data_IF_922259750697
#
_entry.id   IF_922259750697
#
_cell.length_a   1.000
_cell.length_b   1.000
_cell.length_c   1.000
_cell.angle_alpha   90.00
_cell.angle_beta   90.00
_cell.angle_gamma   90.00
#
_symmetry.space_group_name_H-M   'P 1'
#
loop_
_entity.id
_entity.type
_entity.pdbx_description
1 polymer ?
#
# COMPACT_ATOMS: atom_id res chain seq x y z
N UNK A 1 23.40 -3.00 -2.67
CA UNK A 1 22.50 -3.61 -3.35
C UNK A 1 21.48 -4.72 -1.98
N UNK A 2 20.25 -4.64 -2.35
CA UNK A 2 19.18 -4.80 -1.09
C UNK A 2 20.20 -6.80 -0.86
N UNK A 3 20.07 -7.23 0.13
CA UNK A 3 19.95 -8.82 -0.38
C UNK A 3 18.89 -9.76 0.01
N UNK A 4 18.09 -8.99 0.13
CA UNK A 4 16.88 -9.26 0.32
C UNK A 4 15.53 -8.99 -0.35
N UNK A 5 14.66 -10.01 -0.63
CA UNK A 5 12.97 -9.65 -1.36
C UNK A 5 12.20 -8.83 -0.64
N UNK A 6 11.40 -8.10 -1.46
CA UNK A 6 11.01 -7.28 -1.31
C UNK A 6 9.08 -7.54 -1.31
N UNK A 7 8.62 -7.85 -0.93
CA UNK A 7 6.88 -7.53 -1.03
C UNK A 7 5.84 -6.72 -0.45
N UNK A 8 4.87 -6.07 -1.20
CA UNK A 8 4.27 -4.98 -0.68
C UNK A 8 3.00 -5.33 -0.73
N UNK A 9 2.44 -4.98 0.75
CA UNK A 9 0.76 -4.70 1.05
C UNK A 9 0.53 -3.35 1.09
N UNK A 10 -0.74 -2.95 0.00
CA UNK A 10 -1.15 -1.75 0.07
C UNK A 10 -2.49 -1.77 0.28
N UNK A 11 -2.69 -0.67 1.57
CA UNK A 11 -4.12 -0.72 1.96
C UNK A 11 -5.27 0.49 1.51
N UNK A 12 -6.09 -0.51 1.01
CA UNK A 12 -7.40 -0.11 0.00
C UNK A 12 -8.73 0.21 0.80
N UNK A 13 -8.72 -0.90 1.75
CA UNK A 13 -9.95 -1.15 2.32
C UNK A 13 -10.87 -0.17 2.89
N UNK A 14 -10.40 1.13 3.46
CA UNK A 14 -10.75 2.26 4.02
C UNK A 14 -11.79 2.62 3.36
N UNK A 15 -13.19 2.62 4.46
CA UNK A 15 -14.61 3.53 4.12
C UNK A 15 -14.41 4.99 3.51
N UNK A 16 -13.41 5.63 3.97
CA UNK A 16 -13.65 7.44 3.29
C UNK A 16 -14.61 8.14 3.74
N UNK A 17 -14.91 7.64 4.61
CA UNK A 17 -16.68 8.45 5.43
C UNK A 17 -16.62 10.00 4.91
N UNK A 18 -15.56 10.46 5.62
CA UNK A 18 -15.39 11.89 5.54
C UNK A 18 -15.55 12.31 4.23
N UNK A 19 -15.27 11.60 2.90
CA UNK A 19 -15.44 12.24 1.73
C UNK A 19 -16.61 12.21 1.18
N UNK A 20 -17.94 11.85 2.08
CA UNK A 20 -19.40 11.50 1.97
C UNK A 20 -19.58 11.21 0.13
N UNK A 21 -18.52 10.38 -0.29
CA UNK A 21 -18.96 9.97 -1.87
C UNK A 21 -19.42 8.34 -1.64
N UNK A 22 -20.33 7.36 -2.49
CA UNK A 22 -19.91 6.32 -2.96
C UNK A 22 -19.30 5.87 -3.98
N UNK A 23 -18.08 6.35 -4.30
CA UNK A 23 -16.73 5.92 -4.88
C UNK A 23 -15.60 5.69 -3.57
N UNK A 24 -14.90 4.53 -3.60
CA UNK A 24 -13.89 4.15 -2.65
C UNK A 24 -12.79 5.53 -2.43
N UNK A 25 -12.52 5.66 -1.14
CA UNK A 25 -11.27 6.44 -0.97
C UNK A 25 -10.39 6.98 -2.58
N UNK A 26 -9.97 5.52 -2.32
CA UNK A 26 -8.64 5.32 -3.24
C UNK A 26 -8.93 5.68 -4.77
N UNK A 27 -10.30 5.43 -5.22
CA UNK A 27 -10.29 5.66 -7.06
C UNK A 27 -10.76 6.98 -6.68
N UNK A 28 -10.65 7.90 -5.98
CA UNK A 28 -10.89 9.37 -6.38
C UNK A 28 -9.46 9.64 -7.08
N UNK A 29 -9.81 10.65 -8.28
CA UNK A 29 -8.48 10.85 -9.24
C UNK A 29 -7.53 12.47 -8.51
N UNK A 30 -7.43 12.16 -9.39
CA UNK A 30 -5.99 13.77 -9.38
C UNK A 30 -5.55 13.70 -10.79
N UNK A 31 -5.56 14.63 -11.56
CA UNK A 31 -5.27 14.46 -13.14
C UNK A 31 -5.44 13.07 -13.72
N UNK A 32 -7.09 12.71 -13.48
CA UNK A 32 -7.43 11.67 -14.13
C UNK A 32 -7.00 10.92 -13.54
N UNK A 33 -6.17 9.93 -12.55
CA UNK A 33 -5.53 9.16 -12.07
C UNK A 33 -6.38 8.66 -11.12
N UNK A 34 -6.39 7.51 -10.55
CA UNK A 34 -6.84 6.94 -9.22
C UNK A 34 -5.80 7.36 -8.06
N UNK A 35 -5.92 7.62 -7.05
CA UNK A 35 -4.99 8.12 -5.97
C UNK A 35 -4.44 6.73 -5.51
N UNK A 36 -5.18 5.24 -5.66
CA UNK A 36 -4.22 4.23 -5.28
C UNK A 36 -3.28 3.88 -7.04
N UNK A 37 -4.06 4.23 -7.90
CA UNK A 37 -2.46 4.47 -9.49
C UNK A 37 -1.61 4.75 -8.65
N UNK A 38 -1.46 6.03 -8.72
CA UNK A 38 -0.22 6.39 -8.07
C UNK A 38 0.68 5.73 -7.34
N UNK A 39 -0.08 5.18 -5.98
CA UNK A 39 0.85 4.86 -5.08
C UNK A 39 1.43 3.15 -5.92
N UNK A 40 0.67 2.27 -6.89
CA UNK A 40 0.86 1.06 -7.17
C UNK A 40 2.16 1.47 -8.05
N UNK A 41 2.11 2.51 -8.80
CA UNK A 41 3.01 3.18 -9.81
C UNK A 41 4.53 3.45 -9.24
N UNK A 42 4.22 3.78 -8.01
CA UNK A 42 5.65 4.24 -7.06
C UNK A 42 6.20 2.94 -6.90
N UNK A 43 5.58 2.02 -6.12
CA UNK A 43 5.99 0.84 -5.71
C UNK A 43 6.26 -0.04 -6.99
N UNK A 44 5.77 -0.04 -7.78
CA UNK A 44 6.74 -0.47 -9.49
C UNK A 44 7.61 0.34 -9.70
N UNK A 45 7.77 1.21 -9.97
CA UNK A 45 8.83 2.47 -10.32
C UNK A 45 10.38 1.56 -9.23
N UNK A 46 9.77 1.26 -8.15
CA UNK A 46 11.10 0.75 -7.37
C UNK A 46 11.70 -0.21 -8.13
N UNK A 47 11.52 -1.14 -8.65
CA UNK A 47 12.28 -2.06 -9.54
C UNK A 47 12.11 -3.45 -8.26
N UNK A 48 11.98 -3.04 -6.74
CA UNK A 48 12.16 -3.95 -6.06
C UNK A 48 11.56 -5.07 -5.84
N UNK A 49 10.21 -4.40 -6.37
CA UNK A 49 8.19 -5.60 -5.76
C UNK A 49 7.60 -6.37 -6.71
N UNK A 50 7.72 -7.52 -7.25
CA UNK A 50 7.56 -8.49 -7.96
C UNK A 50 6.21 -8.73 -7.45
N UNK A 51 5.52 -8.75 -5.91
CA UNK A 51 4.23 -9.09 -5.62
C UNK A 51 4.12 -7.67 -4.79
N UNK A 52 2.48 -7.45 -5.08
CA UNK A 52 2.20 -6.43 -4.98
C UNK A 52 0.76 -7.09 -4.17
N UNK A 53 0.05 -6.86 -2.78
CA UNK A 53 -1.06 -7.19 -1.73
C UNK A 53 -1.57 -6.23 -1.78
N UNK A 54 -3.14 -5.93 -2.63
CA UNK A 54 -4.00 -4.92 -2.13
C UNK A 54 -5.32 -5.66 -1.52
N UNK A 55 -4.90 -4.59 -0.52
CA UNK A 55 -6.11 -4.32 0.87
C UNK A 55 -7.43 -4.11 0.54
N UNK A 56 -8.11 -4.66 -0.04
CA UNK A 56 -9.48 -4.32 -0.41
C UNK A 56 -10.75 -4.54 0.52
N UNK A 57 -11.90 -3.96 1.12
CA UNK A 57 -13.12 -4.11 1.72
C UNK A 57 -14.32 -3.24 1.21
N UNK A 58 -13.97 -1.59 1.48
CA UNK A 58 -15.64 -1.02 0.82
C UNK A 58 -15.64 -1.00 -0.63
N UNK A 59 -16.53 -1.48 -1.27
CA UNK A 59 -16.78 -1.33 -2.73
C UNK A 59 -15.51 -1.93 -2.90
N UNK A 60 -14.88 -3.45 -2.66
CA UNK A 60 -14.16 -4.26 -3.21
C UNK A 60 -13.80 -4.41 -4.96
N UNK A 61 -15.36 -4.85 -5.25
CA UNK A 61 -14.98 -5.28 -6.42
C UNK A 61 -15.23 -3.81 -7.28
N UNK A 62 -15.63 -3.05 -7.31
CA UNK A 62 -14.80 -1.62 -7.98
C UNK A 62 -13.73 -1.63 -7.94
N UNK A 63 -12.71 -1.76 -6.90
CA UNK A 63 -11.37 -1.38 -6.55
C UNK A 63 -10.60 -2.51 -7.31
N UNK A 64 -11.22 -3.63 -7.05
CA UNK A 64 -10.02 -4.70 -8.04
C UNK A 64 -10.79 -4.87 -9.31
N UNK A 65 -11.61 -4.26 -9.96
CA UNK A 65 -11.69 -4.11 -11.31
C UNK A 65 -10.87 -3.13 -11.58
N UNK A 66 -10.56 -1.88 -10.93
CA UNK A 66 -9.72 -0.67 -11.42
C UNK A 66 -8.42 -1.33 -11.62
N UNK A 67 -7.87 -2.41 -10.44
CA UNK A 67 -6.74 -2.84 -10.23
C UNK A 67 -5.77 -4.20 -11.19
N UNK A 68 -7.28 -5.21 -11.21
CA UNK A 68 -7.12 -6.05 -12.55
C UNK A 68 -6.99 -5.59 -13.78
N UNK A 69 -7.74 -4.78 -14.51
CA UNK A 69 -7.96 -3.97 -15.42
C UNK A 69 -6.27 -3.28 -15.79
N UNK A 70 -5.54 -2.70 -14.83
CA UNK A 70 -4.82 -1.75 -15.44
C UNK A 70 -3.24 -2.43 -14.61
N UNK A 71 -3.06 -3.35 -14.15
CA UNK A 71 -1.55 -3.74 -13.12
C UNK A 71 -1.73 -5.20 -13.16
N UNK A 72 -1.01 -6.24 -13.88
CA UNK A 72 -1.19 -7.47 -13.90
C UNK A 72 -0.34 -8.35 -12.69
N UNK A 73 0.73 -7.56 -11.91
CA UNK A 73 1.46 -8.15 -10.66
C UNK A 73 0.74 -7.71 -9.50
N UNK A 74 -0.43 -7.43 -9.33
CA UNK A 74 -1.19 -6.77 -8.75
C UNK A 74 -2.50 -7.78 -7.70
N UNK A 75 -2.70 -8.32 -6.43
CA UNK A 75 -3.35 -9.16 -6.07
C UNK A 75 -4.16 -8.65 -5.07
N UNK A 76 -5.21 -9.00 -5.65
CA UNK A 76 -6.57 -8.01 -4.60
C UNK A 76 -6.67 -9.69 -3.57
N UNK A 77 -6.61 -8.38 -2.09
CA UNK A 77 -7.19 -9.67 -0.90
C UNK A 77 -8.35 -8.62 0.10
N UNK A 78 -9.50 -9.85 0.17
CA UNK A 78 -10.80 -9.13 0.76
C UNK A 78 -10.20 -8.63 2.44
N UNK A 79 -10.70 -7.54 2.54
CA UNK A 79 -10.54 -7.72 4.37
C UNK A 79 -12.25 -7.36 4.47
N UNK A 80 -12.89 -8.34 5.32
CA UNK A 80 -13.83 -8.37 5.70
C UNK A 80 -14.23 -9.29 7.07
N UNK A 81 -14.56 -9.08 7.89
CA UNK A 81 -15.18 -7.45 8.50
C UNK A 81 -13.99 -6.64 8.82
N UNK A 82 -14.18 -4.99 8.71
CA UNK A 82 -13.32 -4.29 8.35
C UNK A 82 -12.53 -3.99 10.24
N UNK A 83 -11.50 -4.59 10.43
CA UNK A 83 -11.41 -4.60 12.15
C UNK A 83 -10.60 -3.49 12.34
N UNK A 84 -9.71 -2.72 11.45
CA UNK A 84 -8.84 -1.77 11.64
C UNK A 84 -7.32 -2.00 10.52
N UNK A 85 -6.74 -1.42 10.75
CA UNK A 85 -4.99 -1.40 9.78
C UNK A 85 -4.29 -3.01 10.13
N UNK A 86 -4.34 -2.92 11.08
CA UNK A 86 -3.55 -4.73 11.77
C UNK A 86 -3.92 -5.55 11.12
N UNK A 87 -5.42 -5.68 11.23
CA UNK A 87 -6.26 -6.80 10.45
C UNK A 87 -6.10 -6.82 9.08
N UNK A 88 -6.15 -5.71 8.42
CA UNK A 88 -5.73 -5.10 6.67
C UNK A 88 -4.75 -5.78 6.59
N UNK A 89 -3.42 -5.58 7.51
CA UNK A 89 -1.97 -6.00 7.33
C UNK A 89 -1.95 -7.56 7.09
N UNK A 90 -3.06 -8.41 8.22
CA UNK A 90 -3.20 -9.97 8.95
C UNK A 90 -3.66 -10.26 7.79
N UNK A 91 -4.66 -9.92 6.73
CA UNK A 91 -5.15 -10.38 5.90
C UNK A 91 -4.20 -11.22 4.74
N UNK A 92 -2.75 -10.25 4.34
CA UNK A 92 -1.76 -10.96 3.32
C UNK A 92 -0.92 -12.16 4.30
N UNK A 93 -1.45 -12.14 5.78
CA UNK A 93 -0.15 -13.13 6.30
C UNK A 93 -0.14 -14.86 5.58
N UNK A 94 -1.56 -15.35 5.05
CA UNK A 94 -1.35 -16.67 4.60
C UNK A 94 0.06 -16.59 3.18
N UNK A 95 0.08 -15.23 2.24
CA UNK A 95 0.48 -14.97 1.18
C UNK A 95 1.79 -14.49 1.24
N UNK A 96 2.40 -14.77 2.51
CA UNK A 96 3.51 -14.33 3.08
C UNK A 96 4.24 -15.22 4.12
N UNK A 97 3.64 -16.78 4.49
CA UNK A 97 4.00 -17.85 4.96
C UNK A 97 5.67 -18.24 4.10
N UNK A 98 6.47 -18.48 4.89
CA UNK A 98 7.77 -18.86 3.63
C UNK A 98 8.63 -18.09 3.46
N UNK A 99 7.76 -16.90 3.43
CA UNK A 99 8.68 -15.47 3.07
C UNK A 99 10.22 -14.95 3.73
N UNK A 100 11.33 -15.58 3.05
CA UNK A 100 12.13 -14.69 4.14
C UNK A 100 12.78 -13.42 3.57
N UNK A 101 12.03 -12.28 3.58
CA UNK A 101 12.58 -10.95 2.96
C UNK A 101 11.94 -9.79 3.81
N UNK A 102 11.83 -8.89 3.43
CA UNK A 102 11.20 -7.56 3.97
C UNK A 102 9.88 -7.12 2.91
N UNK A 103 8.69 -6.41 4.19
CA UNK A 103 7.37 -6.31 3.79
C UNK A 103 7.32 -4.98 4.00
N UNK A 104 6.85 -4.51 2.94
CA UNK A 104 6.47 -2.94 3.26
C UNK A 104 5.04 -2.75 3.05
N UNK A 105 4.51 -2.06 4.06
CA UNK A 105 3.35 -1.75 3.80
C UNK A 105 2.75 0.16 3.67
N UNK A 106 2.06 0.18 2.69
CA UNK A 106 2.11 1.60 2.00
C UNK A 106 0.18 1.96 2.22
N UNK A 107 -0.42 3.09 2.56
CA UNK A 107 -1.54 3.10 2.54
C UNK A 107 -1.83 4.08 1.20
N UNK A 108 -3.23 3.09 0.56
CA UNK A 108 -3.42 3.39 -0.79
C UNK A 108 -4.20 4.91 -1.27
N UNK A 109 -4.32 5.65 -0.33
CA UNK A 109 -4.31 6.63 -0.34
C UNK A 109 -3.57 8.19 -0.31
N UNK A 110 -2.14 8.01 -0.63
CA UNK A 110 -0.61 8.58 -0.46
C UNK A 110 -0.75 8.93 -1.88
N UNK A 111 -0.90 9.61 -2.57
CA UNK A 111 -1.03 9.64 -4.08
C UNK A 111 0.76 10.21 -4.18
N UNK A 112 1.18 11.27 -3.38
CA UNK A 112 2.43 12.04 -3.37
C UNK A 112 3.58 10.76 -2.89
N UNK A 113 3.47 9.88 -2.09
CA UNK A 113 4.65 9.28 -2.02
C UNK A 113 5.59 8.45 -3.48
N UNK A 114 6.76 8.66 -3.67
CA UNK A 114 7.59 8.33 -4.71
C UNK A 114 8.52 7.30 -4.63
N UNK A 115 9.10 6.85 -5.82
CA UNK A 115 9.59 5.30 -5.53
C UNK A 115 10.98 5.77 -5.05
N UNK A 116 11.85 7.05 -5.36
CA UNK A 116 12.71 7.06 -4.02
C UNK A 116 12.70 6.84 -2.74
N UNK A 117 11.65 7.71 -2.52
CA UNK A 117 11.18 7.88 -1.17
C UNK A 117 11.18 5.92 -0.72
N UNK A 118 10.15 5.51 -1.18
CA UNK A 118 10.41 3.65 -0.82
C UNK A 118 11.77 3.03 -1.16
N UNK A 119 12.51 3.43 -1.78
CA UNK A 119 14.31 2.74 -2.04
C UNK A 119 14.83 3.44 -0.70
N UNK A 120 14.84 4.22 -0.30
CA UNK A 120 15.16 5.21 0.94
C UNK A 120 14.88 4.89 2.07
N UNK A 121 13.78 4.53 2.01
CA UNK A 121 13.08 3.36 3.18
C UNK A 121 13.52 1.76 3.96
N UNK A 122 13.67 1.62 2.78
CA UNK A 122 14.12 -0.30 2.11
C UNK A 122 15.09 0.16 2.75
N UNK A 123 16.08 0.83 1.89
CA UNK A 123 18.03 0.18 2.36
C UNK A 123 17.97 0.70 3.90
N UNK A 124 17.14 1.95 4.61
CA UNK A 124 17.33 2.34 5.70
C UNK A 124 17.11 1.37 7.00
N UNK A 125 16.09 0.70 6.64
CA UNK A 125 15.50 -0.90 7.11
C UNK A 125 16.72 -1.82 6.92
N UNK A 126 17.00 -2.10 5.86
CA UNK A 126 18.00 -3.12 5.29
C UNK A 126 19.53 -2.65 6.70
N UNK A 127 19.78 -1.59 6.06
CA UNK A 127 21.55 -1.32 6.67
C UNK A 127 21.25 -0.96 8.23
N UNK A 128 20.07 -0.49 8.85
CA UNK A 128 19.88 -0.54 10.21
C UNK A 128 19.60 -2.08 11.31
N UNK A 129 19.51 -3.22 9.87
CA UNK A 129 19.06 -4.29 10.30
C UNK A 129 17.88 -4.33 11.44
N UNK A 130 16.73 -3.40 11.44
CA UNK A 130 15.70 -3.45 11.79
C UNK A 130 15.23 -4.55 12.04
N UNK A 131 13.93 -4.78 13.04
CA UNK A 131 12.68 -5.53 13.17
C UNK A 131 11.67 -4.90 12.21
N UNK A 132 11.66 -3.35 13.36
CA UNK A 132 10.48 -2.76 11.88
C UNK A 132 10.96 -1.15 11.88
N UNK A 133 10.64 -0.51 10.19
CA UNK A 133 11.20 0.52 10.69
C UNK A 133 9.97 1.46 10.09
N UNK A 134 9.00 2.86 11.20
CA UNK A 134 8.32 3.53 11.04
C UNK A 134 8.88 5.01 10.20
N UNK A 135 7.91 4.93 8.83
CA UNK A 135 7.97 6.34 8.30
C UNK A 135 7.38 7.49 9.24
N UNK A 136 7.57 8.33 9.55
CA UNK A 136 7.20 9.59 10.24
C UNK A 136 7.44 10.97 9.76
N UNK A 137 6.65 11.35 10.04
CA UNK A 137 6.87 13.22 9.66
C UNK A 137 6.70 14.15 10.91
N UNK A 138 7.33 15.37 10.87
CA UNK A 138 7.47 16.39 11.79
C UNK A 138 6.98 17.44 11.09
N UNK A 139 5.65 18.01 11.96
CA UNK A 139 5.14 18.81 11.29
C UNK A 139 5.31 20.41 12.88
N UNK A 140 5.67 21.28 12.51
CA UNK A 140 5.93 22.29 13.05
C UNK A 140 4.92 22.86 14.15
N UNK A 141 3.68 22.82 13.35
CA UNK A 141 2.45 23.42 14.18
C UNK A 141 1.02 22.60 13.41
N UNK A 142 1.34 21.26 13.93
CA UNK A 142 -0.47 20.58 13.66
C UNK A 142 -1.40 21.34 14.43
N UNK A 143 -2.18 21.85 13.07
CA UNK A 143 -3.53 22.45 13.57
C UNK A 143 -4.26 21.19 13.25
N UNK A 144 -5.33 20.98 14.34
CA UNK A 144 -5.89 20.13 14.70
C UNK A 144 -7.28 19.93 13.85
#
# INVERSE_FOLDING_TARGET
>A
MLNKKVKSIILAAGKGTRMKSNMPKVLHTIFNKPLLGYVIDAVNNTGLMDEKYIIVGHEAETVEKYVNSNYDNAKCILQSPQLGTGDAVNKAAPYLNGFDGYVIVVCGDTPLIEADTLLNFVEFHDNNSADLTVMSAIFENPKN
#
